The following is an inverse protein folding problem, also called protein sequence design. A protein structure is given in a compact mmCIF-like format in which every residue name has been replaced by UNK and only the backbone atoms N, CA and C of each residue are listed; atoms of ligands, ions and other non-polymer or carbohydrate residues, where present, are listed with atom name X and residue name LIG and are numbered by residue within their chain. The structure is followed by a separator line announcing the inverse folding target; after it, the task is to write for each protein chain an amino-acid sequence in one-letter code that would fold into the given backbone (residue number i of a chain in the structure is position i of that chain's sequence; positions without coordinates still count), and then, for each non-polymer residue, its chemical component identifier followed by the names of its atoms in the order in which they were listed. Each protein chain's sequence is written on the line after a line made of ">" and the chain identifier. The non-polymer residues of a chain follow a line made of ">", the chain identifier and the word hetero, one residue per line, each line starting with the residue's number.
data_IF_500163797490
#
_entry.id   IF_500163797490
#
_cell.length_a   1.000
_cell.length_b   1.000
_cell.length_c   1.000
_cell.angle_alpha   90.00
_cell.angle_beta   90.00
_cell.angle_gamma   90.00
#
_symmetry.space_group_name_H-M   'P 1'
#
loop_
_entity.id
_entity.type
_entity.pdbx_description
1 polymer ?
#
# COMPACT_ATOMS: atom_id res chain seq x y z
N UNK A 1 -17.48 6.82 -2.44
CA UNK A 1 -17.66 6.83 -0.94
C UNK A 1 -18.04 7.62 -0.36
N UNK A 2 -19.69 8.02 -0.44
CA UNK A 2 -20.50 9.33 0.49
C UNK A 2 -20.70 9.28 1.88
N UNK A 3 -20.84 8.14 2.66
CA UNK A 3 -20.87 8.50 3.69
C UNK A 3 -19.65 7.41 4.71
N UNK A 4 -19.78 7.73 6.06
CA UNK A 4 -19.21 7.35 6.97
C UNK A 4 -19.36 5.52 7.48
N UNK A 5 -20.35 5.09 7.35
CA UNK A 5 -20.38 3.96 7.37
C UNK A 5 -19.78 2.62 6.84
N UNK A 6 -20.28 3.59 5.57
CA UNK A 6 -19.63 2.75 3.92
C UNK A 6 -17.90 3.22 3.94
N UNK A 7 -17.50 4.04 4.58
CA UNK A 7 -15.90 4.01 4.69
C UNK A 7 -15.39 3.25 5.52
N UNK A 8 -15.91 3.21 6.53
CA UNK A 8 -15.67 2.23 7.89
C UNK A 8 -15.49 0.96 7.22
N UNK A 9 -16.46 0.42 6.43
CA UNK A 9 -16.67 -0.85 6.23
C UNK A 9 -15.54 -1.06 4.83
N UNK A 10 -15.25 -0.06 4.19
CA UNK A 10 -14.27 -0.59 3.10
C UNK A 10 -12.84 -0.55 3.95
N UNK A 11 -12.47 0.51 4.55
CA UNK A 11 -11.25 0.56 5.36
C UNK A 11 -10.79 -0.56 6.34
N UNK A 12 -11.95 -1.17 7.01
CA UNK A 12 -12.04 -3.16 7.53
C UNK A 12 -11.57 -3.76 6.70
N UNK A 13 -12.35 -4.13 5.37
CA UNK A 13 -12.20 -5.13 4.25
C UNK A 13 -11.16 -4.39 3.73
N UNK A 14 -10.06 -3.54 3.48
CA UNK A 14 -8.55 -3.46 2.97
C UNK A 14 -7.80 -4.12 4.69
N UNK A 15 -8.12 -3.66 5.37
CA UNK A 15 -7.46 -4.01 6.50
C UNK A 15 -7.35 -5.42 6.84
N UNK A 16 -8.41 -6.09 6.28
CA UNK A 16 -8.70 -7.47 6.75
C UNK A 16 -7.61 -8.21 5.66
N UNK A 17 -7.22 -8.61 4.50
CA UNK A 17 -6.88 -8.67 3.12
C UNK A 17 -5.27 -8.35 3.44
N UNK A 18 -5.23 -6.95 4.17
CA UNK A 18 -3.39 -6.80 3.90
C UNK A 18 -3.01 -7.43 5.27
N UNK A 19 -4.00 -7.92 6.59
CA UNK A 19 -3.82 -9.00 7.54
C UNK A 19 -3.71 -10.35 7.43
N UNK A 20 -3.99 -10.78 6.33
CA UNK A 20 -4.15 -12.33 6.11
C UNK A 20 -3.36 -12.31 4.99
N UNK A 21 -3.05 -11.44 3.83
CA UNK A 21 -1.63 -11.97 3.08
C UNK A 21 -0.38 -11.49 4.03
N UNK A 22 -0.53 -10.69 5.07
CA UNK A 22 0.83 -10.87 6.11
C UNK A 22 1.04 -12.14 6.53
N UNK A 23 0.24 -12.47 7.37
CA UNK A 23 0.39 -13.94 7.83
C UNK A 23 0.89 -14.50 6.72
N UNK A 24 0.29 -14.75 5.74
CA UNK A 24 0.43 -15.72 4.69
C UNK A 24 2.05 -15.62 4.72
N UNK A 25 2.90 -14.72 4.49
CA UNK A 25 3.51 -13.92 4.16
C UNK A 25 4.60 -14.31 5.44
N UNK A 26 4.53 -14.35 6.51
CA UNK A 26 5.28 -14.58 8.08
C UNK A 26 5.12 -16.18 7.51
N UNK A 27 3.80 -16.73 7.31
CA UNK A 27 4.02 -18.25 7.85
C UNK A 27 5.17 -19.09 6.68
N UNK A 28 5.07 -18.31 5.06
CA UNK A 28 6.31 -18.87 4.19
C UNK A 28 7.35 -18.22 4.63
N UNK A 29 7.77 -17.32 5.57
CA UNK A 29 9.42 -16.98 6.44
C UNK A 29 9.48 -18.47 6.63
N UNK A 30 8.91 -18.36 7.92
CA UNK A 30 8.97 -19.13 9.09
C UNK A 30 9.00 -20.72 8.63
N UNK A 31 8.82 -21.33 7.53
CA UNK A 31 8.98 -22.27 6.75
C UNK A 31 9.94 -22.92 6.16
N UNK A 32 10.32 -21.38 5.18
CA UNK A 32 11.90 -21.56 4.62
C UNK A 32 12.58 -19.96 4.62
N UNK A 33 13.07 -19.71 5.44
CA UNK A 33 14.02 -17.93 5.60
C UNK A 33 14.49 -17.57 5.03
N UNK A 34 13.97 -16.38 4.14
CA UNK A 34 14.73 -15.92 3.36
C UNK A 34 14.24 -14.70 3.58
N UNK A 35 15.19 -13.52 4.22
CA UNK A 35 14.91 -12.38 4.29
C UNK A 35 14.27 -11.23 3.60
N UNK A 36 15.50 -11.54 2.32
CA UNK A 36 15.23 -10.34 0.99
C UNK A 36 13.66 -10.91 0.23
N UNK A 37 13.55 -11.94 0.13
CA UNK A 37 12.53 -12.52 -0.80
C UNK A 37 11.34 -11.99 0.42
N UNK A 38 11.23 -12.11 1.25
CA UNK A 38 10.24 -11.58 2.85
C UNK A 38 10.12 -9.83 2.48
N UNK A 39 10.83 -9.26 2.57
CA UNK A 39 10.39 -8.13 2.70
C UNK A 39 10.40 -7.27 1.63
N UNK A 40 11.15 -7.49 0.78
CA UNK A 40 10.51 -7.33 -0.49
C UNK A 40 9.06 -7.60 -1.28
N UNK A 41 8.38 -9.13 -0.69
CA UNK A 41 6.81 -9.46 -0.92
C UNK A 41 6.18 -8.70 0.25
N UNK A 42 6.89 -8.08 1.19
CA UNK A 42 5.50 -7.47 1.85
C UNK A 42 5.80 -5.99 1.44
N UNK A 43 6.91 -5.19 0.73
CA UNK A 43 6.91 -4.10 -0.17
C UNK A 43 5.75 -3.98 -1.20
N UNK A 44 5.93 -5.37 -2.20
CA UNK A 44 4.90 -5.41 -3.11
C UNK A 44 3.32 -5.64 -2.69
N UNK A 45 3.37 -6.36 -1.34
CA UNK A 45 1.68 -6.57 -0.93
C UNK A 45 1.57 -4.98 -0.30
N UNK A 46 1.85 -4.32 0.22
CA UNK A 46 1.87 -2.90 -0.11
C UNK A 46 1.55 -1.85 -0.92
N UNK A 47 2.02 -2.36 -1.95
CA UNK A 47 1.86 -2.00 -3.34
C UNK A 47 0.38 -1.96 -3.87
N UNK A 48 0.18 -3.37 -3.62
CA UNK A 48 -1.03 -3.69 -4.41
C UNK A 48 -2.32 -3.19 -3.54
N UNK A 49 -2.20 -3.00 -2.30
CA UNK A 49 -3.11 -2.53 -1.42
C UNK A 49 -2.92 -1.14 -1.75
N UNK A 50 -2.26 -0.14 -2.01
CA UNK A 50 -2.21 1.25 -2.21
C UNK A 50 -2.46 1.43 -3.74
N UNK A 51 -1.85 0.85 -4.19
CA UNK A 51 -2.84 0.65 -6.04
C UNK A 51 -4.33 0.65 -6.02
N UNK A 52 -4.76 -0.40 -5.08
CA UNK A 52 -6.02 -0.95 -4.98
C UNK A 52 -6.61 0.26 -4.08
N UNK A 53 -6.71 0.83 -3.24
CA UNK A 53 -6.71 1.95 -2.55
C UNK A 53 -7.24 3.38 -3.52
N UNK A 54 -5.91 3.65 -4.38
CA UNK A 54 -5.91 4.61 -5.17
C UNK A 54 -7.01 4.78 -6.64
N UNK A 55 -7.40 3.22 -7.02
CA UNK A 55 -8.23 2.95 -8.30
C UNK A 55 -9.81 2.76 -7.43
N UNK A 56 -9.62 2.59 -6.58
CA UNK A 56 -10.93 2.30 -5.56
C UNK A 56 -11.97 4.01 -5.52
N UNK A 57 -11.28 5.06 -4.91
CA UNK A 57 -11.13 6.14 -4.89
C UNK A 57 -11.41 7.10 -6.10
N UNK A 58 -11.19 6.55 -7.41
CA UNK A 58 -10.97 7.53 -8.31
C UNK A 58 -9.80 8.25 -8.14
N UNK A 59 -8.76 8.00 -7.92
CA UNK A 59 -7.50 8.86 -7.96
C UNK A 59 -7.43 9.26 -9.60
N UNK A 60 -6.84 10.47 -9.73
CA UNK A 60 -6.58 11.25 -10.94
C UNK A 60 -5.26 10.73 -11.32
N UNK A 61 -5.29 10.11 -13.27
CA UNK A 61 -4.06 9.74 -13.72
C UNK A 61 -3.44 11.27 -13.66
N UNK A 62 -3.33 12.52 -13.16
CA UNK A 62 -2.71 13.59 -13.41
C UNK A 62 -1.95 13.80 -11.56
N UNK A 63 -2.90 12.86 -10.52
CA UNK A 63 -1.52 12.16 -9.19
C UNK A 63 -0.56 11.47 -9.29
N UNK A 64 0.49 11.66 -8.60
CA UNK A 64 1.58 10.21 -8.18
C UNK A 64 1.65 10.11 -7.37
N UNK A 65 1.37 8.74 -6.70
CA UNK A 65 1.82 7.98 -5.53
C UNK A 65 3.37 7.31 -5.63
N UNK A 66 3.79 7.94 -4.57
CA UNK A 66 5.19 7.48 -4.26
C UNK A 66 5.73 6.76 -2.96
N UNK A 67 6.17 5.50 -3.15
CA UNK A 67 6.85 4.96 -2.04
C UNK A 67 7.79 5.78 -1.94
N UNK A 68 8.12 5.94 -0.54
CA UNK A 68 9.33 6.88 -0.20
C UNK A 68 9.83 5.91 1.13
N UNK A 69 11.25 6.25 1.85
CA UNK A 69 11.54 5.47 2.35
C UNK A 69 12.02 4.15 2.45
N UNK A 70 11.68 2.66 3.65
CA UNK A 70 12.27 2.01 3.25
C UNK A 70 11.33 1.19 2.67
N UNK A 71 10.10 1.51 2.16
CA UNK A 71 9.03 0.92 1.68
C UNK A 71 9.76 1.49 -0.27
N UNK A 72 9.93 2.31 -0.37
CA UNK A 72 10.04 3.12 -1.72
C UNK A 72 11.77 2.01 -1.80
N UNK A 73 12.36 1.26 -1.56
CA UNK A 73 13.73 0.49 -1.55
C UNK A 73 13.07 -0.91 -1.77
N UNK A 74 11.98 -1.28 -1.68
CA UNK A 74 11.71 -2.34 -1.89
C UNK A 74 11.42 -3.31 -0.53
N UNK A 75 11.99 -2.78 0.22
CA UNK A 75 12.50 -3.50 1.46
C UNK A 75 11.34 -2.51 3.09
N UNK A 76 10.47 -3.53 2.96
CA UNK A 76 9.39 -3.48 4.09
C UNK A 76 9.43 -4.32 5.52
N UNK A 77 9.96 -4.03 6.54
CA UNK A 77 9.75 -4.56 7.63
C UNK A 77 8.35 -4.67 8.36
N UNK A 78 7.85 -5.95 8.94
CA UNK A 78 6.35 -6.01 9.52
C UNK A 78 6.45 -5.40 10.66
N UNK A 79 5.41 -4.66 10.28
CA UNK A 79 4.89 -3.66 11.64
C UNK A 79 5.75 -2.02 11.22
N UNK A 80 6.51 -1.61 10.31
CA UNK A 80 7.07 -0.67 9.33
C UNK A 80 5.90 0.28 9.24
N UNK A 81 5.83 1.80 9.71
CA UNK A 81 5.16 2.88 8.26
C UNK A 81 5.45 2.21 7.40
N UNK A 82 4.04 2.91 6.54
CA UNK A 82 4.14 3.42 5.20
C UNK A 82 4.05 4.53 4.76
N UNK A 83 5.18 4.97 4.29
CA UNK A 83 5.34 6.51 4.11
C UNK A 83 5.04 6.39 2.66
N UNK A 84 4.24 7.45 2.02
CA UNK A 84 3.90 7.77 0.99
C UNK A 84 4.10 9.59 0.65
N UNK A 85 4.60 9.54 -0.44
CA UNK A 85 4.71 10.79 -1.05
C UNK A 85 3.47 11.22 -2.18
N UNK A 86 2.87 12.45 -2.37
CA UNK A 86 2.21 12.24 -3.14
C UNK A 86 2.23 13.66 -4.00
N UNK A 87 2.46 13.15 -5.42
CA UNK A 87 2.60 14.91 -6.42
C UNK A 87 1.29 14.89 -7.31
N UNK A 88 0.89 16.33 -6.89
CA UNK A 88 -0.47 16.88 -7.75
C UNK A 88 -0.06 17.60 -8.75
N UNK A 89 -0.69 17.78 -9.73
CA UNK A 89 -0.43 18.36 -11.20
C UNK A 89 0.05 19.73 -10.44
N UNK A 90 1.15 21.17 -11.60
CA UNK A 90 1.25 21.90 -11.37
C UNK A 90 0.06 22.61 -11.08
N UNK A 91 -0.71 23.88 -10.72
CA UNK A 91 -1.80 24.48 -10.69
C UNK A 91 -1.61 25.44 -12.04
N UNK A 92 -0.59 25.64 -12.11
CA UNK A 92 -0.15 27.06 -13.31
C UNK A 92 -0.01 26.53 -14.78
N UNK A 93 -0.41 25.40 -15.03
CA UNK A 93 -0.81 24.61 -16.47
C UNK A 93 -2.41 24.43 -16.92
N UNK A 94 -3.12 25.47 -16.59
CA UNK A 94 -4.32 25.63 -17.19
C UNK A 94 -4.15 26.75 -18.57
N UNK A 95 -3.21 26.53 -19.67
CA UNK A 95 -3.08 27.25 -20.77
C UNK A 95 -3.69 26.57 -21.64
#
# INVERSE_FOLDING_TARGET
>A
MTDATTRLAYVKSIRDWLSVERQTLAARYLSSPNPDRYLRAHASLVDDVVSHIATDIGLSDRIALLAVGGYGRGYLFPASDVDVLILLPDSNNDA
#
